data_IF_078983788690
#
_entry.id   IF_078983788690
#
_cell.length_a   1.000
_cell.length_b   1.000
_cell.length_c   1.000
_cell.angle_alpha   90.00
_cell.angle_beta   90.00
_cell.angle_gamma   90.00
#
_symmetry.space_group_name_H-M   'P 1'
#
loop_
_entity.id
_entity.type
_entity.pdbx_description
1 polymer ?
#
# COMPACT_ATOMS: atom_id res chain seq x y z
N UNK A 1 -30.46 -23.97 11.30
CA UNK A 1 -29.74 -25.06 10.72
C UNK A 1 -29.46 -24.85 9.30
N UNK A 2 -28.15 -25.33 9.10
CA UNK A 2 -27.93 -25.28 7.88
C UNK A 2 -28.07 -25.64 6.68
N UNK A 3 -28.47 -26.02 5.80
CA UNK A 3 -29.32 -27.18 5.01
C UNK A 3 -27.76 -28.50 4.36
N UNK A 4 -28.00 -29.44 4.33
CA UNK A 4 -27.34 -30.33 3.49
C UNK A 4 -26.34 -30.18 2.21
N UNK A 5 -26.96 -29.51 1.01
CA UNK A 5 -26.87 -28.96 0.44
C UNK A 5 -25.77 -27.58 0.14
N UNK A 6 -25.67 -26.84 1.27
CA UNK A 6 -24.60 -25.50 1.57
C UNK A 6 -23.44 -26.10 1.79
N UNK A 7 -23.48 -27.29 2.78
CA UNK A 7 -22.16 -28.10 3.25
C UNK A 7 -20.79 -28.59 1.93
N UNK A 8 -21.69 -29.07 0.67
CA UNK A 8 -21.41 -29.97 0.06
C UNK A 8 -20.78 -29.10 -1.16
N UNK A 9 -21.27 -27.76 -1.23
CA UNK A 9 -20.89 -27.00 -2.60
C UNK A 9 -19.34 -26.31 -1.51
N UNK A 10 -19.12 -26.28 -0.60
CA UNK A 10 -17.66 -25.62 0.08
C UNK A 10 -16.73 -26.79 -0.04
N UNK A 11 -17.11 -27.91 0.01
CA UNK A 11 -16.08 -28.89 0.25
C UNK A 11 -16.03 -29.45 -1.14
N UNK A 12 -16.45 -29.22 -2.13
CA UNK A 12 -16.65 -29.65 -3.96
C UNK A 12 -15.86 -28.19 -4.23
N UNK A 13 -16.27 -27.15 -4.21
CA UNK A 13 -15.04 -26.00 -4.58
C UNK A 13 -13.67 -25.84 -4.26
N UNK A 14 -13.46 -26.04 -2.76
CA UNK A 14 -11.86 -26.17 -2.25
C UNK A 14 -11.46 -27.36 -2.82
N UNK A 15 -11.97 -29.01 -2.55
CA UNK A 15 -11.31 -30.16 -3.38
C UNK A 15 -10.54 -29.68 -4.65
N UNK A 16 -11.59 -28.71 -5.03
CA UNK A 16 -11.26 -28.52 -6.52
C UNK A 16 -9.60 -28.00 -7.20
N UNK A 17 -9.22 -27.48 -5.77
CA UNK A 17 -7.94 -26.74 -5.93
C UNK A 17 -6.77 -27.80 -5.51
N UNK A 18 -7.28 -28.67 -5.32
CA UNK A 18 -6.29 -29.85 -4.43
C UNK A 18 -5.16 -30.44 -5.63
N UNK A 19 -5.90 -30.03 -7.31
CA UNK A 19 -5.58 -30.66 -8.17
C UNK A 19 -4.54 -29.28 -9.12
N UNK A 20 -4.29 -28.45 -8.60
CA UNK A 20 -3.35 -27.52 -8.84
C UNK A 20 -2.19 -28.00 -8.51
N UNK A 21 -1.14 -27.16 -9.72
CA UNK A 21 0.04 -27.74 -10.09
C UNK A 21 1.07 -26.92 -9.06
N UNK A 22 0.79 -26.16 -8.68
CA UNK A 22 1.54 -24.99 -7.92
C UNK A 22 1.08 -25.73 -5.91
N UNK A 23 1.58 -26.54 -5.50
CA UNK A 23 0.83 -26.64 -4.21
C UNK A 23 0.94 -25.07 -2.99
N UNK A 24 1.73 -23.97 -3.25
CA UNK A 24 0.99 -22.79 -3.00
C UNK A 24 0.28 -22.22 -3.08
N UNK A 25 -0.41 -22.48 -4.66
CA UNK A 25 -1.39 -22.11 -4.80
C UNK A 25 -2.72 -22.72 -4.63
N UNK A 26 -2.23 -23.90 -4.63
CA UNK A 26 -3.82 -24.79 -3.48
C UNK A 26 -3.71 -24.58 -2.54
N UNK A 27 -3.11 -24.39 -1.85
CA UNK A 27 -3.12 -23.88 -0.31
C UNK A 27 -3.77 -22.44 -0.41
N UNK A 28 -3.55 -21.70 -0.87
CA UNK A 28 -4.16 -20.11 -0.92
C UNK A 28 -5.34 -20.47 -1.33
N UNK A 29 -5.88 -21.22 -2.60
CA UNK A 29 -7.40 -20.99 -2.95
C UNK A 29 -8.27 -22.20 -1.87
N UNK A 30 -7.68 -22.42 -1.63
CA UNK A 30 -8.58 -24.05 -0.87
C UNK A 30 -8.87 -22.39 0.31
N UNK A 31 -7.81 -22.33 1.33
CA UNK A 31 -8.76 -21.04 2.09
C UNK A 31 -9.24 -19.87 1.59
N UNK A 32 -8.99 -19.42 0.47
CA UNK A 32 -9.80 -18.46 0.18
C UNK A 32 -11.72 -18.75 -0.34
N UNK A 33 -11.83 -19.67 -1.00
CA UNK A 33 -12.89 -20.61 -0.54
C UNK A 33 -13.35 -20.73 0.56
N UNK A 34 -12.71 -21.08 1.80
CA UNK A 34 -13.75 -21.50 2.51
C UNK A 34 -14.32 -19.91 3.55
N UNK A 35 -13.36 -19.03 2.96
CA UNK A 35 -13.40 -17.92 3.88
C UNK A 35 -14.33 -16.78 2.97
N UNK A 36 -14.44 -16.94 2.11
CA UNK A 36 -15.09 -16.47 0.99
C UNK A 36 -16.43 -16.82 1.48
N UNK A 37 -16.79 -18.46 0.89
CA UNK A 37 -18.14 -18.93 1.69
C UNK A 37 -18.41 -19.09 2.63
N UNK A 38 -17.72 -18.74 3.56
CA UNK A 38 -17.63 -18.16 4.78
C UNK A 38 -18.67 -17.23 5.34
N UNK A 39 -17.83 -15.81 4.88
CA UNK A 39 -18.42 -14.66 4.50
C UNK A 39 -19.88 -14.83 4.33
N UNK A 40 -20.11 -15.29 2.69
CA UNK A 40 -21.62 -15.29 2.44
C UNK A 40 -22.35 -15.89 3.05
N UNK A 41 -21.94 -17.10 3.77
CA UNK A 41 -23.13 -17.48 4.67
C UNK A 41 -23.57 -16.94 6.31
N UNK A 42 -22.54 -15.73 6.67
CA UNK A 42 -22.48 -15.23 7.73
C UNK A 42 -23.37 -14.27 7.50
N UNK A 43 -23.27 -13.67 6.20
CA UNK A 43 -24.42 -12.48 5.99
C UNK A 43 -25.42 -12.47 5.27
N UNK A 44 -25.89 -14.24 5.06
CA UNK A 44 -27.04 -14.48 4.31
C UNK A 44 -26.79 -13.62 2.42
N UNK A 45 -25.93 -13.75 2.20
CA UNK A 45 -25.80 -12.63 1.03
C UNK A 45 -26.47 -13.45 -0.35
N UNK A 46 -27.52 -11.60 -1.11
CA UNK A 46 -28.54 -12.31 -1.51
C UNK A 46 -27.94 -12.16 -3.05
N UNK A 47 -28.65 -12.59 -3.96
CA UNK A 47 -28.94 -12.85 -5.32
C UNK A 47 -28.49 -11.23 -5.74
N UNK A 48 -29.00 -10.34 -5.19
CA UNK A 48 -29.10 -8.46 -5.82
C UNK A 48 -27.91 -7.59 -5.42
N UNK A 49 -27.30 -8.40 -4.35
CA UNK A 49 -26.30 -7.96 -3.24
C UNK A 49 -24.56 -8.65 -4.18
N UNK A 50 -25.12 -10.02 -4.22
CA UNK A 50 -23.96 -10.51 -5.44
C UNK A 50 -24.09 -9.71 -6.78
N UNK A 51 -24.90 -9.22 -6.95
CA UNK A 51 -24.69 -9.16 -8.51
C UNK A 51 -24.31 -7.72 -8.31
N UNK A 52 -23.97 -6.63 -7.03
CA UNK A 52 -24.02 -5.79 -7.18
C UNK A 52 -22.50 -5.51 -7.06
N UNK A 53 -22.14 -6.57 -5.86
CA UNK A 53 -20.67 -7.08 -5.90
C UNK A 53 -19.67 -7.18 -7.41
N UNK A 54 -20.20 -7.93 -8.37
CA UNK A 54 -20.03 -8.45 -9.40
C UNK A 54 -19.84 -6.97 -10.48
N UNK A 55 -20.68 -6.26 -9.97
CA UNK A 55 -20.36 -4.89 -10.84
C UNK A 55 -19.48 -4.30 -10.25
N UNK A 56 -19.32 -3.77 -8.93
CA UNK A 56 -18.49 -3.10 -8.13
C UNK A 56 -16.97 -3.43 -9.05
N UNK A 57 -16.67 -5.22 -8.70
CA UNK A 57 -15.26 -5.71 -8.78
C UNK A 57 -14.91 -5.44 -10.57
N UNK A 58 -16.29 -5.45 -11.56
CA UNK A 58 -15.98 -5.21 -12.98
C UNK A 58 -15.45 -3.56 -13.05
N UNK A 59 -16.11 -2.94 -12.70
CA UNK A 59 -15.69 -0.96 -12.06
C UNK A 59 -14.37 -0.67 -11.87
N UNK A 60 -14.10 -1.41 -11.29
CA UNK A 60 -12.46 -1.66 -10.20
C UNK A 60 -11.88 -1.94 -11.04
N UNK A 61 -11.73 -3.02 -11.87
CA UNK A 61 -11.16 -3.29 -12.67
C UNK A 61 -10.81 -2.77 -13.97
N UNK A 62 -12.11 -2.34 -14.46
CA UNK A 62 -11.81 -0.84 -15.48
C UNK A 62 -11.33 0.10 -15.78
N UNK A 63 -11.58 0.64 -14.57
CA UNK A 63 -10.97 1.96 -14.05
C UNK A 63 -9.07 2.23 -13.83
N UNK A 64 -8.83 1.04 -13.87
CA UNK A 64 -7.39 0.58 -13.26
C UNK A 64 -6.63 0.91 -14.54
N UNK A 65 -5.74 1.43 -14.61
CA UNK A 65 -4.59 1.44 -15.63
C UNK A 65 -3.16 1.39 -15.03
N UNK A 66 -2.23 1.77 -15.97
CA UNK A 66 -0.70 2.27 -15.45
C UNK A 66 -0.48 2.74 -14.68
N UNK A 67 -1.39 4.17 -14.77
CA UNK A 67 -0.81 5.09 -13.55
C UNK A 67 -1.89 4.97 -11.96
N UNK A 68 -3.40 4.80 -12.55
CA UNK A 68 -4.11 3.87 -11.24
C UNK A 68 -4.60 2.61 -11.13
N UNK A 69 -3.98 1.84 -10.08
CA UNK A 69 -4.12 0.55 -9.44
C UNK A 69 -5.62 0.59 -8.46
N UNK A 70 -6.49 0.36 -8.81
CA UNK A 70 -8.09 0.65 -8.24
C UNK A 70 -8.49 -0.18 -7.16
N UNK A 71 -7.85 -1.61 -7.68
CA UNK A 71 -7.49 -2.67 -6.45
C UNK A 71 -6.64 -2.83 -5.25
N UNK A 72 -5.28 -1.73 -5.82
CA UNK A 72 -4.61 -1.87 -4.36
C UNK A 72 -5.37 -0.74 -3.82
N UNK A 73 -6.27 0.21 -4.48
CA UNK A 73 -6.59 1.39 -3.56
C UNK A 73 -7.51 0.62 -2.77
N UNK A 74 -8.22 -0.42 -3.20
CA UNK A 74 -9.64 -1.15 -2.26
C UNK A 74 -8.37 -2.14 -1.17
N UNK A 75 -7.80 -2.55 -1.60
CA UNK A 75 -6.92 -3.69 -0.35
C UNK A 75 -6.70 -2.08 0.81
N UNK A 76 -6.04 -0.85 0.29
CA UNK A 76 -5.76 0.05 1.51
C UNK A 76 -6.86 -0.02 2.51
N UNK A 77 -8.01 0.25 1.52
CA UNK A 77 -9.18 0.98 2.78
C UNK A 77 -9.26 -0.11 3.35
N UNK A 78 -9.98 -1.51 3.10
CA UNK A 78 -9.93 -2.87 3.37
C UNK A 78 -8.93 -2.94 4.65
N UNK A 79 -8.14 -2.75 4.64
CA UNK A 79 -6.37 -3.13 5.67
C UNK A 79 -5.73 -4.20 5.39
N UNK A 80 -6.16 -4.91 4.01
CA UNK A 80 -5.58 -5.67 3.21
C UNK A 80 -4.08 -5.87 3.42
N UNK A 81 -3.69 -4.20 2.71
CA UNK A 81 -2.53 -3.94 2.51
C UNK A 81 -1.47 -4.17 3.40
N UNK A 82 -1.89 -3.19 4.88
CA UNK A 82 -1.44 -3.31 6.07
C UNK A 82 -0.88 -4.54 6.71
N UNK A 83 -2.25 -5.27 6.81
CA UNK A 83 -2.03 -6.29 7.19
C UNK A 83 -1.06 -7.59 6.36
N UNK A 84 -0.45 -7.61 4.96
CA UNK A 84 0.30 -8.19 4.33
C UNK A 84 1.67 -7.58 5.18
N UNK A 85 1.67 -6.51 5.14
CA UNK A 85 2.97 -5.67 5.37
C UNK A 85 3.64 -6.29 6.69
N UNK A 86 2.82 -6.32 7.66
CA UNK A 86 2.67 -6.63 9.04
C UNK A 86 2.78 -8.14 9.13
N UNK A 87 2.43 -8.79 8.39
CA UNK A 87 2.79 -10.52 8.46
C UNK A 87 4.48 -10.50 7.74
N UNK A 88 4.72 -9.84 6.81
CA UNK A 88 5.95 -10.20 6.34
C UNK A 88 7.01 -9.40 6.56
N UNK A 89 6.81 -8.59 7.36
CA UNK A 89 7.79 -7.63 7.86
C UNK A 89 8.14 -7.93 9.28
N UNK A 90 8.14 -9.38 10.07
CA UNK A 90 8.14 -9.17 11.76
C UNK A 90 9.45 -8.85 11.95
N UNK A 91 9.24 -8.02 12.69
CA UNK A 91 10.82 -7.24 13.54
C UNK A 91 11.16 -7.34 14.89
N UNK A 92 12.17 -7.24 15.24
CA UNK A 92 12.46 -6.99 16.70
C UNK A 92 12.00 -5.94 17.27
N UNK A 93 12.10 -6.05 17.95
CA UNK A 93 10.83 -5.31 19.61
C UNK A 93 11.79 -3.92 19.52
N UNK A 94 12.52 -3.30 18.61
CA UNK A 94 13.43 -2.43 18.66
C UNK A 94 13.44 -1.63 16.94
N UNK A 95 13.16 -2.10 16.07
CA UNK A 95 12.73 -1.72 14.77
C UNK A 95 12.10 -0.84 14.56
N UNK A 96 12.26 0.13 13.53
CA UNK A 96 11.05 1.46 13.12
C UNK A 96 9.91 0.45 12.87
N UNK A 97 8.45 0.28 12.83
CA UNK A 97 7.52 -0.17 11.92
C UNK A 97 7.37 -0.19 11.23
N UNK A 98 7.00 -1.10 10.30
CA UNK A 98 6.78 -0.97 8.12
C UNK A 98 5.68 -0.36 8.27
N UNK A 99 5.21 -0.14 7.03
CA UNK A 99 4.17 0.33 6.81
C UNK A 99 3.66 0.25 4.63
N UNK A 100 2.95 0.68 4.71
CA UNK A 100 2.59 0.44 3.02
C UNK A 100 3.14 1.18 2.72
N UNK A 101 3.45 0.92 1.03
CA UNK A 101 4.77 2.10 0.26
C UNK A 101 3.35 2.98 -0.10
N UNK A 102 2.33 2.83 -0.48
CA UNK A 102 1.52 3.45 -1.04
C UNK A 102 1.81 3.36 -2.60
N UNK A 103 0.92 4.19 -3.70
CA UNK A 103 0.84 4.45 -5.21
C UNK A 103 1.97 5.37 -5.75
N UNK A 104 2.48 6.37 -4.68
CA UNK A 104 3.02 7.33 -4.87
C UNK A 104 4.30 7.27 -5.22
N UNK A 105 5.47 6.21 -4.66
CA UNK A 105 6.82 5.73 -4.94
C UNK A 105 6.73 5.74 -6.65
N UNK A 106 8.61 6.35 -6.77
CA UNK A 106 8.89 6.38 -8.41
C UNK A 106 10.22 5.92 -8.07
N UNK A 107 10.52 4.92 -8.71
CA UNK A 107 11.48 4.58 -8.71
C UNK A 107 13.07 5.48 -9.30
N UNK A 108 13.98 5.62 -9.29
CA UNK A 108 14.87 6.62 -9.51
C UNK A 108 15.08 8.25 -9.50
N UNK A 109 14.67 8.44 -7.96
CA UNK A 109 14.97 9.27 -6.97
C UNK A 109 16.47 9.81 -6.98
N UNK A 110 16.19 11.42 -7.32
CA UNK A 110 18.00 11.79 -7.43
C UNK A 110 18.21 12.25 -6.12
N UNK A 111 19.59 11.63 -6.38
CA UNK A 111 20.58 11.88 -5.09
C UNK A 111 21.35 12.96 -4.82
N UNK A 112 20.84 13.43 -3.35
CA UNK A 112 20.87 14.74 -2.47
C UNK A 112 21.77 14.70 -1.47
N UNK A 113 23.17 15.71 -1.50
CA UNK A 113 24.09 15.83 -0.37
C UNK A 113 22.99 16.00 0.84
N UNK A 114 24.25 15.94 1.76
CA UNK A 114 23.26 16.19 3.28
C UNK A 114 22.62 17.43 3.48
N UNK A 115 21.57 17.74 4.11
CA UNK A 115 20.92 19.00 4.39
C UNK A 115 19.97 19.42 3.17
N UNK A 116 20.76 18.60 2.11
CA UNK A 116 19.91 19.61 0.85
C UNK A 116 18.60 19.43 0.39
N UNK A 117 18.10 20.39 -0.16
CA UNK A 117 16.61 20.98 -0.30
C UNK A 117 16.17 20.18 -1.69
N UNK A 118 15.43 19.09 -1.08
CA UNK A 118 14.52 18.10 -1.97
C UNK A 118 13.03 19.29 -2.63
N UNK A 119 13.12 20.21 -1.97
CA UNK A 119 11.92 21.27 -2.73
C UNK A 119 12.27 22.23 -3.00
N UNK A 120 13.34 22.70 -3.45
CA UNK A 120 14.24 23.40 -3.94
C UNK A 120 12.99 24.09 -5.40
N UNK A 121 12.94 25.63 -5.20
CA UNK A 121 12.28 25.80 -6.02
C UNK A 121 10.40 25.88 -5.70
N UNK A 122 10.29 25.34 -4.44
CA UNK A 122 8.18 24.63 -4.12
C UNK A 122 8.40 26.10 -3.43
N UNK A 123 7.37 26.05 -3.33
CA UNK A 123 6.58 27.39 -2.15
C UNK A 123 6.05 26.11 -1.10
N UNK A 124 6.45 26.52 0.28
CA UNK A 124 5.70 25.63 1.54
C UNK A 124 6.40 26.11 2.68
N UNK A 125 5.65 25.74 3.81
CA UNK A 125 6.74 26.22 4.68
C UNK A 125 7.82 25.50 4.97
N UNK A 126 8.82 25.61 5.01
CA UNK A 126 10.53 25.16 5.16
C UNK A 126 10.43 24.32 6.31
N UNK A 127 10.79 22.62 6.12
CA UNK A 127 10.57 21.86 7.07
C UNK A 127 11.90 20.98 7.01
N UNK A 128 12.67 20.53 7.85
CA UNK A 128 14.03 20.01 8.39
C UNK A 128 13.33 18.50 8.91
N UNK A 129 13.89 17.11 8.32
CA UNK A 129 13.52 15.93 8.86
C UNK A 129 15.49 15.66 9.16
N UNK A 130 15.28 15.34 10.32
CA UNK A 130 16.85 15.12 10.80
C UNK A 130 16.54 13.59 12.14
N UNK A 131 17.62 12.92 11.68
CA UNK A 131 17.69 11.84 12.72
C UNK A 131 19.10 11.27 13.10
N UNK A 132 19.25 10.08 13.20
CA UNK A 132 19.79 8.66 13.67
C UNK A 132 19.53 7.62 12.53
N UNK A 133 20.09 6.67 11.55
CA UNK A 133 19.71 5.67 11.49
C UNK A 133 20.76 4.96 12.35
N UNK A 134 19.71 3.09 12.99
CA UNK A 134 20.00 2.63 13.86
C UNK A 134 20.18 1.24 13.45
N UNK A 135 20.78 0.39 14.26
CA UNK A 135 20.15 -1.46 13.89
C UNK A 135 19.70 -1.37 15.60
N UNK A 136 19.24 -2.68 15.29
CA UNK A 136 18.55 -3.19 16.41
C UNK A 136 18.92 -3.41 17.72
N UNK A 137 20.37 -3.28 17.94
CA UNK A 137 21.36 -3.24 18.86
C UNK A 137 21.98 -1.84 19.46
N UNK A 138 21.36 -0.51 18.81
CA UNK A 138 21.33 0.47 18.89
C UNK A 138 22.44 1.52 18.41
N UNK A 139 23.50 0.31 17.80
CA UNK A 139 24.78 0.99 16.71
C UNK A 139 24.31 1.92 15.69
N UNK A 140 25.18 2.70 15.57
CA UNK A 140 24.51 3.64 14.16
C UNK A 140 25.04 3.20 13.02
N UNK A 141 24.27 3.41 12.21
CA UNK A 141 24.47 2.49 10.37
C UNK A 141 25.05 4.11 9.31
N UNK A 142 26.30 3.77 9.31
CA UNK A 142 26.62 4.90 8.55
C UNK A 142 26.45 4.52 6.88
N UNK A 143 26.19 5.47 6.19
CA UNK A 143 25.65 4.95 4.84
C UNK A 143 24.58 4.21 4.02
N UNK A 144 23.53 4.71 5.24
CA UNK A 144 22.22 4.17 5.29
C UNK A 144 21.65 4.99 3.50
N UNK A 145 20.90 4.72 3.11
CA UNK A 145 20.21 5.20 2.13
C UNK A 145 18.82 5.34 2.69
N UNK A 146 18.05 6.48 2.38
CA UNK A 146 17.40 7.55 2.92
C UNK A 146 16.61 7.66 1.33
N UNK A 147 15.54 6.67 0.80
CA UNK A 147 14.61 7.43 0.02
C UNK A 147 13.20 8.34 -0.05
N UNK A 148 13.32 8.91 -0.10
CA UNK A 148 11.90 10.17 0.60
C UNK A 148 11.52 10.48 -0.50
N UNK A 149 9.40 10.33 -0.43
CA UNK A 149 8.93 11.02 -1.17
C UNK A 149 7.87 11.64 -0.69
N UNK A 150 6.91 12.73 -0.28
CA UNK A 150 6.04 13.23 -0.20
C UNK A 150 4.88 13.92 -1.18
N UNK A 151 3.98 14.23 -0.58
CA UNK A 151 3.03 15.50 -1.71
C UNK A 151 3.46 16.39 -1.08
N UNK A 152 3.15 17.90 -2.07
CA UNK A 152 3.38 18.65 -2.25
C UNK A 152 2.31 19.72 -0.85
N UNK A 153 2.46 20.68 -0.80
CA UNK A 153 1.80 21.72 0.17
C UNK A 153 -0.18 22.18 -0.51
N UNK A 154 0.10 21.25 -1.16
CA UNK A 154 -1.45 20.81 -1.75
C UNK A 154 -1.98 19.78 -1.33
N UNK A 155 -1.00 18.48 -1.41
CA UNK A 155 -1.43 17.47 -1.19
C UNK A 155 -1.36 16.39 -1.97
N UNK A 156 -0.65 16.79 -3.20
CA UNK A 156 -0.76 16.71 -4.89
C UNK A 156 1.34 15.63 -4.58
N UNK A 157 1.24 14.85 -5.32
CA UNK A 157 2.39 14.21 -5.47
C UNK A 157 2.71 14.22 -6.92
N UNK A 158 4.42 14.12 -7.47
CA UNK A 158 4.79 14.06 -8.71
C UNK A 158 3.59 13.51 -9.74
N UNK A 159 3.20 11.99 -9.55
CA UNK A 159 2.91 11.09 -10.19
C UNK A 159 1.52 11.74 -10.94
N UNK A 160 1.25 12.37 -9.85
CA UNK A 160 -0.49 12.53 -10.37
C UNK A 160 -0.52 14.59 -10.71
N UNK A 161 0.55 15.06 -11.17
CA UNK A 161 1.23 16.21 -12.69
C UNK A 161 1.39 15.80 -14.00
N UNK A 162 0.59 16.61 -14.87
CA UNK A 162 0.64 16.21 -15.58
C UNK A 162 2.58 16.83 -16.51
N UNK A 163 3.16 17.38 -15.89
CA UNK A 163 4.38 17.51 -15.80
C UNK A 163 5.68 16.81 -15.69
N UNK A 164 6.82 16.85 -16.73
CA UNK A 164 7.78 15.67 -16.64
C UNK A 164 8.81 16.16 -15.12
N UNK A 165 8.64 17.34 -14.53
CA UNK A 165 9.75 17.42 -13.64
C UNK A 165 9.50 16.91 -12.62
N UNK A 166 10.86 16.46 -11.80
CA UNK A 166 11.04 15.65 -10.74
C UNK A 166 10.81 16.33 -9.65
N UNK A 167 10.55 16.34 -8.86
CA UNK A 167 9.69 17.08 -7.59
C UNK A 167 9.70 16.29 -6.09
N UNK A 168 9.68 16.81 -4.66
CA UNK A 168 9.77 16.40 -3.39
C UNK A 168 9.98 14.44 -3.59
N UNK A 169 10.94 14.51 -4.23
CA UNK A 169 11.44 12.87 -3.80
C UNK A 169 12.77 13.05 -4.19
N UNK A 170 13.53 12.57 -3.37
CA UNK A 170 14.92 12.32 -3.36
C UNK A 170 15.54 11.29 -2.61
N UNK A 171 16.93 10.47 -3.07
CA UNK A 171 18.02 9.69 -2.50
C UNK A 171 18.75 10.50 -1.29
N UNK A 172 18.88 10.37 0.12
CA UNK A 172 20.37 10.97 0.97
C UNK A 172 20.63 8.99 1.26
N UNK A 173 21.68 10.32 1.89
CA UNK A 173 23.05 8.61 2.53
C UNK A 173 23.22 9.63 3.96
N UNK A 174 23.08 8.34 4.67
CA UNK A 174 23.62 9.10 6.43
C UNK A 174 25.09 8.93 6.36
N UNK A 175 25.25 9.49 7.30
CA UNK A 175 26.60 10.47 7.30
C UNK A 175 27.32 9.40 8.22
N UNK A 176 29.06 9.16 8.16
CA UNK A 176 29.47 8.81 10.01
C UNK A 176 29.21 9.07 10.72
N UNK A 177 28.43 8.34 11.67
CA UNK A 177 27.60 8.42 12.95
C UNK A 177 26.17 8.18 12.81
N UNK A 178 25.67 7.68 11.30
CA UNK A 178 24.06 7.38 10.95
C UNK A 178 23.39 8.50 11.01
N UNK A 179 23.89 9.95 11.22
CA UNK A 179 23.49 11.18 11.30
C UNK A 179 22.20 11.29 9.68
N UNK A 180 21.04 11.99 9.49
CA UNK A 180 21.04 11.99 8.32
C UNK A 180 19.62 13.50 8.29
N UNK A 181 20.14 14.25 7.31
CA UNK A 181 19.40 15.71 7.51
C UNK A 181 18.67 15.90 5.77
N UNK A 182 17.15 15.55 6.05
CA UNK A 182 16.60 15.77 4.55
C UNK A 182 15.70 17.04 5.06
N UNK A 183 15.83 18.10 3.89
CA UNK A 183 15.42 19.20 3.81
C UNK A 183 14.24 19.55 2.54
N UNK A 184 12.83 20.07 2.95
CA UNK A 184 11.59 19.70 2.03
C UNK A 184 11.16 21.15 3.00
N UNK A 185 9.91 21.16 2.41
CA UNK A 185 8.62 21.94 2.80
C UNK A 185 7.61 20.52 3.56
N UNK A 186 7.02 21.19 4.53
CA UNK A 186 5.56 20.49 5.23
C UNK A 186 4.57 19.95 3.92
N UNK A 187 4.24 18.98 4.22
CA UNK A 187 3.20 18.34 2.97
C UNK A 187 1.74 18.73 3.80
N UNK A 188 0.89 19.05 2.84
CA UNK A 188 -0.76 18.19 3.44
C UNK A 188 -1.17 17.70 3.13
N UNK A 189 -1.81 16.93 4.46
CA UNK A 189 -2.85 15.59 4.30
C UNK A 189 -3.01 15.61 2.65
N UNK A 190 -3.68 14.64 2.13
CA UNK A 190 -3.80 14.29 0.67
C UNK A 190 -4.59 12.86 0.77
N UNK A 191 -6.43 13.11 0.09
CA UNK A 191 -6.75 12.42 -0.21
C UNK A 191 -6.45 11.12 -1.14
N UNK A 192 -7.33 9.96 -0.97
CA UNK A 192 -6.87 8.91 -2.37
C UNK A 192 -8.15 8.96 -3.33
N UNK A 193 -7.74 8.65 -4.34
CA UNK A 193 -8.87 9.17 -5.56
C UNK A 193 -9.94 8.83 -4.86
N UNK A 194 -11.38 9.63 -5.13
CA UNK A 194 -12.54 9.79 -4.63
C UNK A 194 -13.14 9.35 -5.72
N UNK A 195 -13.32 9.50 -7.26
CA UNK A 195 -14.16 9.73 -8.56
C UNK A 195 -14.06 7.98 -8.70
N UNK A 196 -13.55 7.01 -8.56
CA UNK A 196 -13.67 5.68 -8.43
C UNK A 196 -14.40 4.84 -7.90
N UNK A 197 -14.69 3.37 -7.46
CA UNK A 197 -16.20 2.64 -6.77
C UNK A 197 -15.07 2.48 -5.59
N UNK A 198 -14.00 2.81 -4.86
CA UNK A 198 -13.42 2.68 -4.16
C UNK A 198 -14.41 3.56 -3.36
N UNK A 199 -13.97 5.08 -4.06
CA UNK A 199 -14.74 6.73 -3.29
C UNK A 199 -16.04 6.13 -2.95
N UNK A 200 -16.70 5.60 -3.99
CA UNK A 200 -18.64 5.15 -3.79
C UNK A 200 -18.42 4.11 -2.30
N UNK A 201 -17.54 3.73 -1.91
CA UNK A 201 -17.82 2.37 -0.98
C UNK A 201 -17.69 3.21 0.14
N UNK A 202 -16.60 3.91 0.13
CA UNK A 202 -16.50 4.59 1.76
C UNK A 202 -16.70 5.69 1.99
N UNK A 203 -17.88 6.87 1.14
CA UNK A 203 -18.28 7.90 1.25
C UNK A 203 -19.42 7.51 1.91
#
# INVERSE_FOLDING_TARGET
MQSPIDKDVTALATARWATAHDPRLAELMQALVRHLHGFAREVQLTEPEWAAAMTWLTRTGQISDAKRAEFILASDVLGLSMLVVEMNHHRDAGATPATVLGPFHIEGSPTLPYGANMADGISGIPLYVTGVVRDVSGGTVDGAVLDVWQADAHGIYEGQLDDEETRLRAKYTSQPGGAYCVRTIAPLGYSIPMDGPVGELIS
#
